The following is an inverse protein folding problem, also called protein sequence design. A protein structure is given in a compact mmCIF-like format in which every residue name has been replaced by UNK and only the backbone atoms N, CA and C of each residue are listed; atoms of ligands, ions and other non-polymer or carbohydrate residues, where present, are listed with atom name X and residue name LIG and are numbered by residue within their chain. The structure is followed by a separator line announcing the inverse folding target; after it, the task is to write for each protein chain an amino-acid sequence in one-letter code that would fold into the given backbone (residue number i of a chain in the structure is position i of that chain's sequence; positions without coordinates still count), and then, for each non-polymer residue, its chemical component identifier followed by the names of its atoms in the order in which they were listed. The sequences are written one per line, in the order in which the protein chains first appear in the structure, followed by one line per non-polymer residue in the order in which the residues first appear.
data_IF_220847396647
#
_entry.id   IF_220847396647
#
_cell.length_a   1.000
_cell.length_b   1.000
_cell.length_c   1.000
_cell.angle_alpha   90.00
_cell.angle_beta   90.00
_cell.angle_gamma   90.00
#
_symmetry.space_group_name_H-M   'P 1'
#
loop_
_entity.id
_entity.type
_entity.pdbx_description
1 polymer ?
#
# COMPACT_ATOMS: atom_id res chain seq x y z
N UNK A 1 5.18 -13.94 2.45
CA UNK A 1 5.29 -12.97 1.72
C UNK A 1 6.98 -12.56 1.29
N UNK A 2 7.28 -11.88 2.51
CA UNK A 2 8.84 -11.36 1.98
C UNK A 2 9.65 -12.60 2.24
N UNK A 3 9.72 -14.13 2.50
CA UNK A 3 10.22 -15.19 1.85
C UNK A 3 10.14 -15.70 0.77
N UNK A 4 9.22 -15.29 -0.29
CA UNK A 4 9.33 -16.08 -1.90
C UNK A 4 10.43 -15.59 -2.58
N UNK A 5 11.24 -16.31 -2.94
CA UNK A 5 12.28 -16.14 -4.01
C UNK A 5 11.66 -14.95 -5.18
N UNK A 6 10.38 -15.34 -5.66
CA UNK A 6 9.81 -14.03 -6.88
C UNK A 6 9.19 -13.24 -6.57
N UNK A 7 8.89 -13.12 -5.30
CA UNK A 7 9.02 -11.97 -4.64
C UNK A 7 9.68 -11.13 -4.64
N UNK A 8 10.62 -11.32 -3.70
CA UNK A 8 12.22 -10.53 -3.25
C UNK A 8 12.83 -10.27 -5.17
N UNK A 9 12.37 -11.09 -5.79
CA UNK A 9 12.89 -10.27 -7.43
C UNK A 9 11.99 -9.65 -8.03
N UNK A 10 11.17 -9.08 -7.57
CA UNK A 10 9.97 -7.99 -8.56
C UNK A 10 11.08 -6.67 -8.18
N UNK A 11 11.14 -5.68 -9.41
CA UNK A 11 11.93 -4.37 -9.27
C UNK A 11 11.61 -3.84 -8.01
N UNK A 12 9.92 -3.55 -8.13
CA UNK A 12 9.16 -2.91 -7.34
C UNK A 12 9.99 -3.01 -5.62
N UNK A 13 9.87 -4.17 -5.25
CA UNK A 13 10.01 -4.55 -3.93
C UNK A 13 11.58 -4.41 -3.56
N UNK A 14 12.07 -4.22 -4.77
CA UNK A 14 13.58 -4.19 -4.31
C UNK A 14 14.04 -2.56 -4.59
N UNK A 15 12.99 -1.65 -4.97
CA UNK A 15 13.34 -0.51 -4.83
C UNK A 15 12.61 0.11 -3.82
N UNK A 16 12.34 -0.61 -2.15
CA UNK A 16 11.29 -0.04 -1.92
C UNK A 16 10.28 0.28 -1.98
N UNK A 17 9.20 0.29 -3.49
CA UNK A 17 8.13 1.07 -3.33
C UNK A 17 6.53 -0.12 -3.19
N UNK A 18 6.98 -0.60 -1.76
CA UNK A 18 6.30 -1.41 -1.46
C UNK A 18 6.13 -0.90 -0.49
N UNK A 19 4.77 -0.53 0.43
CA UNK A 19 3.82 -0.18 1.51
C UNK A 19 2.68 -1.21 2.14
N UNK A 20 2.16 -0.99 3.10
CA UNK A 20 1.34 -2.12 3.77
C UNK A 20 0.00 -0.77 4.11
N UNK A 21 -1.08 -1.16 3.63
CA UNK A 21 -2.44 -0.35 3.99
C UNK A 21 -3.24 -0.44 5.23
N UNK A 22 -3.29 -0.16 6.37
CA UNK A 22 -4.37 -0.07 7.61
C UNK A 22 -5.45 -0.48 6.92
N UNK A 23 -5.83 -1.54 7.96
CA UNK A 23 -6.94 -2.46 7.65
C UNK A 23 -8.28 -1.27 7.43
N UNK A 24 -8.83 -1.55 6.26
CA UNK A 24 -10.48 -0.84 6.22
C UNK A 24 -11.78 -1.45 5.64
N UNK A 25 -12.82 -0.89 6.56
CA UNK A 25 -14.76 -1.88 6.03
C UNK A 25 -14.70 -1.65 4.79
N UNK A 26 -14.59 -2.31 4.16
CA UNK A 26 -15.19 -2.35 2.69
C UNK A 26 -16.49 -2.70 2.34
N UNK A 27 -17.25 -2.25 3.54
CA UNK A 27 -19.13 -2.90 3.23
C UNK A 27 -19.38 -1.36 2.54
N UNK A 28 -19.66 -1.50 1.06
CA UNK A 28 -20.16 -0.49 0.31
C UNK A 28 -20.77 0.38 0.94
N UNK A 29 -20.19 1.77 1.02
CA UNK A 29 -21.19 3.11 1.15
C UNK A 29 -20.02 4.75 0.79
N UNK A 30 -20.62 5.84 0.97
CA UNK A 30 -19.82 6.90 0.74
C UNK A 30 -18.70 6.72 1.83
N UNK A 31 -18.86 6.58 2.95
CA UNK A 31 -17.45 6.65 4.46
C UNK A 31 -16.67 5.18 3.67
N UNK A 32 -17.31 4.33 3.67
CA UNK A 32 -16.00 3.34 3.17
C UNK A 32 -15.22 3.77 1.78
N UNK A 33 -15.76 4.14 0.75
CA UNK A 33 -14.60 4.34 0.04
C UNK A 33 -13.57 5.87 0.69
N UNK A 34 -14.35 6.95 1.43
CA UNK A 34 -13.12 7.78 1.99
C UNK A 34 -12.41 7.11 2.19
N UNK A 35 -12.89 6.50 3.70
CA UNK A 35 -12.01 5.35 4.45
C UNK A 35 -10.36 4.96 3.59
N UNK A 36 -11.02 3.91 2.83
CA UNK A 36 -10.00 3.19 1.94
C UNK A 36 -9.17 4.18 0.68
N UNK A 37 -9.93 5.82 0.20
CA UNK A 37 -8.94 6.87 -0.23
C UNK A 37 -7.85 7.01 1.08
N UNK A 38 -8.25 7.44 2.25
CA UNK A 38 -7.54 8.33 3.04
C UNK A 38 -6.45 6.97 3.33
N UNK A 39 -6.68 5.68 3.72
CA UNK A 39 -5.67 4.02 4.11
C UNK A 39 -4.66 4.28 2.88
N UNK A 40 -5.09 4.65 1.82
CA UNK A 40 -4.57 4.46 0.14
C UNK A 40 -3.47 5.58 0.17
N UNK A 41 -4.02 6.68 0.60
CA UNK A 41 -3.18 8.41 0.02
C UNK A 41 -2.07 8.03 1.43
N UNK A 42 -2.66 7.85 2.76
CA UNK A 42 -1.24 7.39 3.92
C UNK A 42 -0.42 6.93 3.57
N UNK A 43 -0.86 5.64 2.38
CA UNK A 43 0.47 4.19 2.19
C UNK A 43 1.23 4.82 0.74
N UNK A 44 0.76 5.51 0.04
CA UNK A 44 1.15 6.11 -0.95
C UNK A 44 2.03 7.51 -0.85
N UNK A 45 1.94 8.37 0.33
CA UNK A 45 3.08 9.40 0.81
C UNK A 45 3.93 8.78 1.51
N UNK A 46 4.13 7.77 2.54
CA UNK A 46 4.76 6.86 3.37
C UNK A 46 5.49 5.88 2.00
N UNK A 47 5.45 5.88 1.06
CA UNK A 47 6.38 5.26 -0.04
C UNK A 47 7.02 6.11 -0.89
N UNK A 48 6.71 7.75 -1.31
CA UNK A 48 6.72 8.37 -2.56
C UNK A 48 8.33 8.77 -2.35
N UNK A 49 8.92 9.22 -3.18
CA UNK A 49 10.64 9.32 -3.13
C UNK A 49 10.44 10.66 -2.40
N UNK A 50 11.17 10.59 -1.37
CA UNK A 50 12.16 11.82 -0.86
C UNK A 50 12.84 12.70 -1.97
N UNK A 51 12.14 13.73 -2.13
CA UNK A 51 12.89 15.16 -3.08
C UNK A 51 14.37 15.56 -2.23
#
# INVERSE_FOLDING_TARGET
MQKSVLWRAMPFVQAGRVNSVRPVWSYGGAMSLRYSAEAITESLLAVAPQS
#
